data_IF_633788353843
#
_entry.id   IF_633788353843
#
_cell.length_a   1.000
_cell.length_b   1.000
_cell.length_c   1.000
_cell.angle_alpha   90.00
_cell.angle_beta   90.00
_cell.angle_gamma   90.00
#
_symmetry.space_group_name_H-M   'P 1'
#
loop_
_entity.id
_entity.type
_entity.pdbx_description
1 polymer ?
#
# COMPACT_ATOMS: atom_id res chain seq x y z
N UNK A 1 -7.52 10.67 13.03
CA UNK A 1 -7.42 9.40 12.72
C UNK A 1 -6.71 9.73 11.15
N UNK A 2 -5.15 9.36 11.11
CA UNK A 2 -4.73 9.35 9.92
C UNK A 2 -4.13 8.21 9.30
N UNK A 3 -5.22 7.42 8.70
CA UNK A 3 -4.58 6.30 8.22
C UNK A 3 -5.52 6.78 6.57
N UNK A 4 -4.62 5.44 5.65
CA UNK A 4 -5.12 5.72 4.32
C UNK A 4 -4.39 4.74 3.54
N UNK A 5 -5.32 3.53 3.44
CA UNK A 5 -5.09 2.35 2.36
C UNK A 5 -4.67 3.36 0.81
N UNK A 6 -3.71 3.31 0.16
CA UNK A 6 -3.08 3.48 -1.00
C UNK A 6 -3.20 2.23 -2.01
N UNK A 7 -3.59 2.05 -2.93
CA UNK A 7 -3.84 1.37 -4.00
C UNK A 7 -2.36 1.19 -4.91
N UNK A 8 -1.53 2.07 -4.64
CA UNK A 8 -0.03 1.90 -5.11
C UNK A 8 0.71 0.66 -4.28
N UNK A 9 1.37 1.28 -2.72
CA UNK A 9 2.72 0.41 -2.24
C UNK A 9 1.61 0.51 -0.78
N UNK A 10 0.16 0.20 -0.72
CA UNK A 10 -0.33 -0.20 0.51
C UNK A 10 -0.97 0.31 1.44
N UNK A 11 -0.98 -0.13 2.78
CA UNK A 11 -1.34 0.46 4.15
C UNK A 11 -0.38 1.83 4.31
N UNK A 12 -0.98 2.70 3.76
CA UNK A 12 -0.07 4.18 4.69
C UNK A 12 -0.53 4.55 5.32
N UNK A 13 0.41 5.06 7.18
CA UNK A 13 -0.05 4.92 8.14
C UNK A 13 0.64 6.41 8.37
N UNK A 14 -0.20 7.82 8.83
CA UNK A 14 0.42 8.64 9.22
C UNK A 14 0.56 8.91 10.81
N UNK A 15 2.37 8.81 10.92
CA UNK A 15 3.23 8.75 12.04
C UNK A 15 2.48 10.11 13.25
N UNK A 16 1.88 11.09 12.59
CA UNK A 16 1.44 12.70 13.50
C UNK A 16 0.18 11.93 14.22
N UNK A 17 -0.65 11.00 14.11
CA UNK A 17 -1.82 10.67 14.72
C UNK A 17 -2.14 9.27 14.52
N UNK A 18 -1.17 8.08 15.23
CA UNK A 18 -0.96 7.08 15.53
C UNK A 18 -1.82 6.88 16.21
N UNK A 19 -2.78 5.61 16.04
CA UNK A 19 -3.47 4.66 17.25
C UNK A 19 -2.89 3.09 16.34
N UNK A 20 -2.97 2.22 17.25
CA UNK A 20 -2.82 0.98 16.87
C UNK A 20 -4.10 0.02 15.76
N UNK A 21 -5.21 1.05 16.48
CA UNK A 21 -6.12 0.67 15.37
C UNK A 21 -6.86 0.76 13.79
N UNK A 22 -5.75 1.80 13.73
CA UNK A 22 -5.25 2.43 12.12
C UNK A 22 -5.00 1.16 11.15
N UNK A 23 -4.09 0.61 11.68
CA UNK A 23 -3.62 -0.29 11.05
C UNK A 23 -4.11 -1.60 10.72
N UNK A 24 -5.01 -1.47 11.79
CA UNK A 24 -6.35 -3.15 11.54
C UNK A 24 -7.61 -2.50 10.33
N UNK A 25 -7.88 -1.12 10.36
CA UNK A 25 -8.67 -0.23 10.02
C UNK A 25 -8.48 -0.66 7.96
N UNK A 26 -7.30 -0.17 7.80
CA UNK A 26 -6.97 -0.09 6.46
C UNK A 26 -6.50 -1.51 6.13
N UNK A 27 -5.81 -2.12 6.98
CA UNK A 27 -5.69 -3.51 6.73
C UNK A 27 -7.56 -4.07 5.90
N UNK A 28 -8.24 -3.91 6.60
CA UNK A 28 -9.71 -4.19 5.95
C UNK A 28 -9.97 -3.51 4.59
N UNK A 29 -9.58 -2.01 4.34
CA UNK A 29 -9.78 -1.54 3.20
C UNK A 29 -8.63 -2.75 2.17
N UNK A 30 -7.88 -2.81 2.78
CA UNK A 30 -6.68 -3.45 1.77
C UNK A 30 -7.21 -5.01 1.08
N UNK A 31 -7.49 -5.52 2.44
CA UNK A 31 -7.86 -7.02 2.05
C UNK A 31 -9.64 -6.82 0.83
N UNK A 32 -10.45 -6.43 1.47
CA UNK A 32 -11.50 -5.44 0.31
C UNK A 32 -11.03 -5.21 -0.81
N UNK A 33 -10.29 -4.62 -1.18
CA UNK A 33 -9.89 -4.38 -2.76
C UNK A 33 -8.44 -4.97 -3.37
N UNK A 34 -7.99 -6.20 -2.62
CA UNK A 34 -7.19 -6.78 -2.57
C UNK A 34 -7.64 -8.69 -3.38
N UNK A 35 -8.69 -8.75 -2.58
CA UNK A 35 -9.23 -10.25 -2.79
C UNK A 35 -10.97 -10.07 -3.43
N UNK A 36 -11.24 -9.41 -4.19
CA UNK A 36 -12.31 -9.66 -4.60
C UNK A 36 -11.87 -8.44 -6.64
N UNK A 37 -12.81 -8.83 -7.20
CA UNK A 37 -12.91 -8.25 -8.24
C UNK A 37 -13.38 -7.15 -8.72
N UNK A 38 -13.87 -6.68 -8.35
CA UNK A 38 -14.59 -5.21 -7.85
C UNK A 38 -13.32 -4.06 -7.32
N UNK A 39 -12.98 -4.45 -6.40
CA UNK A 39 -11.95 -3.95 -5.64
C UNK A 39 -10.60 -3.82 -6.58
N UNK A 40 -10.09 -5.00 -7.17
CA UNK A 40 -8.95 -5.17 -7.66
C UNK A 40 -8.94 -4.68 -9.26
N UNK A 41 -10.51 -4.06 -9.63
CA UNK A 41 -10.48 -3.52 -10.88
C UNK A 41 -10.32 -2.81 -10.60
N UNK A 42 -10.64 -1.65 -9.13
CA UNK A 42 -10.24 -0.25 -9.07
C UNK A 42 -8.84 -0.09 -8.86
N UNK A 43 -8.36 -1.19 -7.82
CA UNK A 43 -6.47 -0.91 -7.84
C UNK A 43 -5.92 -0.46 -9.24
N UNK A 44 -6.37 -1.80 -10.66
CA UNK A 44 -5.67 -1.30 -11.54
C UNK A 44 -6.12 -0.05 -12.11
N UNK A 45 -7.71 0.25 -12.05
CA UNK A 45 -8.02 1.52 -12.74
C UNK A 45 -7.10 2.58 -12.21
N UNK A 46 -6.73 2.48 -10.58
CA UNK A 46 -5.87 3.58 -10.33
C UNK A 46 -4.65 4.32 -10.66
N UNK A 47 -3.97 2.83 -11.07
CA UNK A 47 -2.76 3.09 -11.05
C UNK A 47 -2.68 3.29 -12.91
N UNK A 48 -3.56 2.81 -13.90
CA UNK A 48 -3.73 3.00 -15.18
C UNK A 48 -3.76 4.58 -15.06
N UNK A 49 -4.52 5.04 -14.61
CA UNK A 49 -4.69 6.65 -14.64
C UNK A 49 -4.17 7.74 -14.37
N UNK A 50 -3.16 7.15 -13.59
CA UNK A 50 -2.12 8.07 -13.62
C UNK A 50 -1.38 8.12 -14.77
N UNK A 51 -1.82 7.45 -15.70
CA UNK A 51 -1.00 7.43 -16.79
C UNK A 51 -1.57 8.25 -17.81
N UNK A 52 -3.04 7.60 -17.93
CA UNK A 52 -3.90 7.91 -18.90
C UNK A 52 -5.59 8.21 -17.81
N UNK A 53 -5.75 9.68 -18.47
CA UNK A 53 -6.91 10.15 -17.41
C UNK A 53 -7.87 9.85 -18.02
N UNK A 54 -7.88 8.80 -19.04
CA UNK A 54 -9.76 8.64 -19.86
C UNK A 54 -10.63 8.10 -19.37
N UNK A 55 -10.43 7.32 -18.47
CA UNK A 55 -11.19 6.33 -17.92
C UNK A 55 -11.38 7.15 -16.43
N UNK A 56 -10.37 8.38 -15.51
CA UNK A 56 -11.20 8.36 -14.34
C UNK A 56 -12.34 8.35 -13.17
N UNK A 57 -13.29 9.31 -14.56
CA UNK A 57 -14.69 9.11 -13.95
C UNK A 57 -14.79 7.91 -13.62
N UNK A 58 -14.59 6.71 -14.43
CA UNK A 58 -14.77 5.67 -13.81
C UNK A 58 -14.39 4.66 -12.44
N UNK A 59 -12.96 5.25 -12.54
CA UNK A 59 -12.52 4.74 -11.36
C UNK A 59 -12.98 5.58 -10.15
N UNK A 60 -13.77 6.95 -10.20
CA UNK A 60 -14.09 7.52 -9.08
C UNK A 60 -15.72 7.17 -9.08
N UNK A 61 -16.43 6.91 -9.93
CA UNK A 61 -17.73 6.27 -9.47
C UNK A 61 -17.80 4.79 -9.59
N UNK A 62 -16.59 3.90 -9.56
CA UNK A 62 -16.60 2.81 -8.93
C UNK A 62 -15.97 3.21 -6.94
N UNK A 63 -15.30 3.73 -6.86
CA UNK A 63 -15.02 4.03 -5.67
C UNK A 63 -16.09 4.49 -4.87
N UNK A 64 -16.89 6.04 -5.10
CA UNK A 64 -17.81 5.96 -4.36
C UNK A 64 -19.08 4.81 -4.56
N UNK A 65 -19.20 3.99 -5.16
CA UNK A 65 -19.72 2.96 -5.03
C UNK A 65 -20.00 1.78 -3.69
N UNK A 66 -18.21 1.48 -3.39
CA UNK A 66 -18.12 1.17 -2.68
C UNK A 66 -17.75 2.08 -0.89
N UNK A 67 -17.30 2.90 -0.94
CA UNK A 67 -16.50 3.68 0.17
C UNK A 67 -17.43 2.91 1.45
N UNK A 68 -18.76 3.53 1.15
CA UNK A 68 -19.54 3.25 2.36
C UNK A 68 -19.62 1.93 3.31
N UNK A 69 -19.32 1.40 2.78
CA UNK A 69 -19.46 -0.68 3.08
C UNK A 69 -18.57 -0.49 3.43
N UNK A 70 -17.30 -0.15 2.93
CA UNK A 70 -16.13 -0.58 3.31
C UNK A 70 -15.69 0.39 5.11
N UNK A 71 -15.88 1.65 4.58
CA UNK A 71 -16.06 2.43 5.76
C UNK A 71 -16.87 1.17 7.30
N UNK A 72 -17.96 1.23 6.54
CA UNK A 72 -18.56 -0.06 7.80
C UNK A 72 -18.09 -1.37 7.99
N UNK A 73 -17.29 -2.13 7.28
CA UNK A 73 -17.00 -3.18 7.70
C UNK A 73 -15.55 -2.81 8.20
N UNK A 74 -14.66 -1.82 8.01
CA UNK A 74 -13.20 -1.51 8.33
C UNK A 74 -13.67 -1.08 10.15
N UNK A 75 -14.26 -0.06 9.94
CA UNK A 75 -14.90 0.30 11.33
C UNK A 75 -15.50 -0.86 12.75
N UNK A 76 -16.23 -1.06 12.27
CA UNK A 76 -16.64 -2.66 12.74
C UNK A 76 -16.06 -3.76 13.14
N UNK A 77 -14.86 -3.56 12.41
CA UNK A 77 -13.83 -4.86 12.33
C UNK A 77 -13.32 -4.21 13.51
N UNK A 78 -12.18 -3.00 13.20
CA UNK A 78 -11.51 -2.15 14.39
C UNK A 78 -12.05 -2.19 15.16
N UNK A 79 -13.09 -2.33 15.77
CA UNK A 79 -14.01 -1.53 16.85
C UNK A 79 -13.68 -3.00 17.68
N UNK A 80 -14.27 -3.92 17.20
CA UNK A 80 -14.46 -5.16 17.16
C UNK A 80 -13.02 -6.17 17.99
N UNK A 81 -11.88 -5.53 17.39
CA UNK A 81 -10.31 -6.12 17.63
C UNK A 81 -9.74 -5.57 19.15
N UNK A 82 -10.49 -5.02 19.54
CA UNK A 82 -10.27 -4.09 21.01
C UNK A 82 -10.72 -5.54 21.71
N UNK A 83 -11.64 -6.39 21.61
CA UNK A 83 -12.39 -7.31 22.56
C UNK A 83 -10.81 -8.89 22.38
N UNK A 84 -10.04 -8.67 21.62
CA UNK A 84 -8.95 -9.57 21.64
C UNK A 84 -7.39 -8.96 21.87
N UNK A 85 -7.37 -7.72 21.12
CA UNK A 85 -5.77 -7.37 21.52
C UNK A 85 -5.90 -6.39 23.11
N UNK A 86 -7.13 -6.37 23.55
CA UNK A 86 -7.12 -5.92 24.98
C UNK A 86 -8.18 -6.71 25.69
N UNK A 87 -9.02 -5.78 26.29
CA UNK A 87 -10.16 -6.42 27.21
C UNK A 87 -11.84 -5.54 26.66
N UNK A 88 -12.41 -6.25 27.34
CA UNK A 88 -14.22 -5.40 27.24
C UNK A 88 -14.08 -4.27 27.43
N UNK A 89 -13.90 -3.86 28.89
CA UNK A 89 -13.86 -2.24 29.56
C UNK A 89 -13.40 -1.51 28.18
N UNK A 90 -12.11 -1.72 27.46
CA UNK A 90 -11.41 -1.27 26.51
C UNK A 90 -12.01 -0.76 25.41
N UNK A 91 -12.81 -2.01 24.89
CA UNK A 91 -13.83 -1.49 23.74
C UNK A 91 -14.91 -0.86 24.30
N UNK A 92 -15.65 -1.15 25.12
CA UNK A 92 -16.87 -0.45 25.87
C UNK A 92 -16.47 1.33 25.79
N UNK A 93 -14.95 1.47 26.91
CA UNK A 93 -14.79 2.90 26.22
C UNK A 93 -14.62 3.52 24.76
N UNK A 94 -13.74 2.70 24.57
CA UNK A 94 -13.56 3.29 22.79
C UNK A 94 -15.06 3.45 22.44
N UNK A 95 -15.71 2.53 22.56
CA UNK A 95 -17.02 2.90 21.49
C UNK A 95 -17.87 4.41 21.82
N UNK A 96 -17.74 4.58 23.47
CA UNK A 96 -18.00 6.18 23.90
C UNK A 96 -17.35 6.89 23.07
N UNK A 97 -15.98 6.88 23.14
CA UNK A 97 -14.94 8.22 22.71
C UNK A 97 -15.75 8.13 20.85
N UNK A 98 -15.73 6.93 20.23
CA UNK A 98 -16.53 6.91 18.93
C UNK A 98 -17.21 7.84 19.13
N UNK A 99 -18.17 7.90 19.68
CA UNK A 99 -19.33 9.17 19.58
C UNK A 99 -19.46 10.04 19.93
N UNK A 100 -18.53 10.76 20.27
CA UNK A 100 -17.86 12.00 19.73
C UNK A 100 -17.37 12.53 17.83
N UNK A 101 -17.21 11.13 16.98
CA UNK A 101 -17.34 11.89 15.96
C UNK A 101 -18.57 10.59 15.48
N UNK A 102 -18.94 11.43 15.32
CA UNK A 102 -20.24 11.25 14.54
C UNK A 102 -20.65 10.91 13.06
N UNK A 103 -19.68 10.77 12.55
CA UNK A 103 -19.27 10.29 10.98
C UNK A 103 -19.27 8.83 11.16
N UNK A 104 -17.85 8.50 12.00
CA UNK A 104 -17.39 6.99 12.10
C UNK A 104 -18.29 6.39 12.70
N UNK A 105 -19.43 7.21 14.35
CA UNK A 105 -20.28 6.44 14.81
C UNK A 105 -21.26 5.71 14.25
N UNK A 106 -21.91 6.97 12.89
CA UNK A 106 -22.77 5.83 11.62
C UNK A 106 -22.30 4.72 11.19
N UNK A 107 -21.13 4.85 11.13
CA UNK A 107 -20.62 3.52 10.20
C UNK A 107 -20.39 2.50 10.93
N UNK A 108 -20.20 2.55 12.64
CA UNK A 108 -20.15 1.45 12.94
C UNK A 108 -21.33 0.98 13.86
N UNK A 109 -22.48 1.87 14.29
CA UNK A 109 -24.11 1.92 14.75
C UNK A 109 -24.69 1.18 13.38
N UNK A 110 -24.77 0.98 12.18
CA UNK A 110 -25.72 0.34 11.41
C UNK A 110 -25.48 -1.24 11.68
N UNK A 111 -24.51 -1.79 12.32
CA UNK A 111 -24.73 -3.48 12.45
C UNK A 111 -24.70 -3.68 13.85
N UNK A 112 -25.57 -2.11 14.97
CA UNK A 112 -25.44 -2.31 16.11
C UNK A 112 -25.84 -3.78 16.36
N UNK A 113 -27.10 -4.82 16.22
CA UNK A 113 -27.81 -5.63 16.06
C UNK A 113 -26.87 -6.91 16.12
N UNK A 114 -25.70 -6.68 15.64
CA UNK A 114 -24.76 -8.53 15.97
C UNK A 114 -24.05 -8.59 16.85
N UNK A 115 -24.38 -7.43 17.65
CA UNK A 115 -23.45 -7.29 18.95
C UNK A 115 -24.06 -7.15 20.24
N UNK A 116 -25.27 -7.12 19.77
CA UNK A 116 -26.49 -7.58 20.91
C UNK A 116 -26.35 -8.27 22.28
N UNK A 117 -25.90 -9.19 21.95
CA UNK A 117 -25.25 -10.55 22.66
C UNK A 117 -24.28 -10.28 23.27
N UNK A 118 -23.23 -9.83 23.13
CA UNK A 118 -22.16 -9.74 23.26
C UNK A 118 -21.83 -8.98 24.62
N UNK A 119 -20.92 -9.84 25.53
CA UNK A 119 -20.76 -9.19 26.82
C UNK A 119 -19.67 -9.84 27.85
N UNK A 120 -18.75 -9.02 28.68
CA UNK A 120 -17.52 -9.61 29.40
C UNK A 120 -17.42 -11.31 29.87
N UNK A 121 -18.18 -12.03 29.53
CA UNK A 121 -18.02 -13.70 29.52
C UNK A 121 -17.73 -13.93 28.34
N UNK A 122 -17.81 -13.46 26.80
CA UNK A 122 -18.14 -13.85 25.74
C UNK A 122 -17.47 -13.31 24.70
N UNK A 123 -16.15 -12.66 24.88
CA UNK A 123 -15.52 -11.71 24.09
C UNK A 123 -14.99 -12.05 22.62
N UNK A 124 -14.80 -13.61 23.00
CA UNK A 124 -14.35 -14.47 21.56
C UNK A 124 -15.71 -14.62 20.59
N UNK A 125 -16.86 -14.03 21.37
CA UNK A 125 -17.88 -13.95 19.80
C UNK A 125 -17.76 -12.63 19.41
N UNK A 126 -16.75 -11.49 19.25
CA UNK A 126 -16.16 -10.30 18.84
C UNK A 126 -15.79 -10.67 17.80
N UNK A 127 -14.69 -11.68 17.64
CA UNK A 127 -13.76 -12.01 17.09
C UNK A 127 -14.49 -13.15 15.62
N UNK A 128 -15.46 -13.51 16.03
CA UNK A 128 -16.25 -14.24 14.98
C UNK A 128 -17.15 -13.42 14.54
N UNK A 129 -17.79 -12.14 15.27
CA UNK A 129 -18.56 -11.39 14.67
C UNK A 129 -17.57 -10.37 13.94
N UNK A 130 -16.70 -10.25 13.67
CA UNK A 130 -15.85 -9.36 12.95
C UNK A 130 -15.31 -10.17 11.86
N UNK A 131 -15.13 -11.27 11.76
CA UNK A 131 -15.02 -12.37 10.36
C UNK A 131 -16.43 -12.54 9.53
N UNK A 132 -17.22 -12.46 10.48
CA UNK A 132 -18.74 -12.53 9.23
C UNK A 132 -18.76 -11.34 8.59
N UNK A 133 -18.55 -9.94 9.33
CA UNK A 133 -18.76 -9.04 8.61
C UNK A 133 -17.77 -8.83 7.62
N UNK A 134 -16.62 -9.24 7.75
CA UNK A 134 -15.79 -9.01 6.92
C UNK A 134 -15.99 -9.99 5.32
N UNK A 135 -16.32 -11.11 5.96
CA UNK A 135 -17.19 -11.99 4.47
C UNK A 135 -18.00 -11.15 4.23
N UNK A 136 -18.88 -10.59 4.15
CA UNK A 136 -20.24 -10.20 4.05
C UNK A 136 -19.68 -9.05 2.78
N UNK A 137 -18.96 -8.44 3.70
CA UNK A 137 -17.91 -7.23 2.88
C UNK A 137 -17.16 -7.78 1.32
N UNK A 138 -16.59 -9.07 1.35
CA UNK A 138 -15.85 -9.59 0.60
C UNK A 138 -17.22 -10.33 -0.47
N UNK A 139 -17.88 -10.70 -0.20
CA UNK A 139 -19.06 -10.96 -1.20
C UNK A 139 -19.70 -9.97 -1.49
N UNK A 140 -20.00 -8.95 -1.01
CA UNK A 140 -20.80 -7.67 -1.63
C UNK A 140 -19.73 -6.92 -2.45
N UNK A 141 -18.28 -7.11 -2.41
CA UNK A 141 -17.15 -6.72 -3.75
C UNK A 141 -17.15 -7.39 -4.37
N UNK A 142 -16.93 -8.82 -4.55
CA UNK A 142 -16.93 -10.49 -5.42
C UNK A 142 -18.23 -9.85 -6.29
N UNK A 143 -18.35 -9.34 -6.76
CA UNK A 143 -18.87 -8.73 -8.42
C UNK A 143 -18.52 -9.69 -9.63
N UNK A 144 -19.34 -10.32 -10.24
CA UNK A 144 -18.84 -10.70 -11.89
C UNK A 144 -18.61 -9.48 -13.08
N UNK A 145 -17.77 -8.96 -12.60
CA UNK A 145 -17.16 -7.57 -13.35
C UNK A 145 -17.70 -8.24 -15.06
N UNK A 146 -17.44 -9.15 -15.48
CA UNK A 146 -17.08 -9.48 -16.64
C UNK A 146 -18.29 -9.31 -17.66
N UNK A 147 -19.64 -9.43 -16.88
CA UNK A 147 -21.25 -9.38 -17.14
C UNK A 147 -21.93 -8.26 -17.25
N UNK A 148 -20.82 -7.24 -16.99
CA UNK A 148 -20.71 -5.82 -17.36
C UNK A 148 -20.49 -5.37 -19.22
N UNK A 149 -21.69 -5.17 -19.67
CA UNK A 149 -21.46 -5.00 -21.04
C UNK A 149 -20.77 -3.79 -21.57
N UNK A 150 -19.50 -3.96 -22.67
CA UNK A 150 -18.92 -3.05 -22.72
C UNK A 150 -19.00 -1.63 -23.24
N UNK A 151 -20.34 -1.33 -23.49
CA UNK A 151 -21.31 0.23 -23.93
C UNK A 151 -21.51 0.28 -22.79
N UNK A 152 -21.16 -0.36 -21.67
CA UNK A 152 -21.43 0.93 -19.92
C UNK A 152 -20.17 1.84 -19.86
N UNK A 153 -19.48 0.96 -20.35
CA UNK A 153 -17.78 1.44 -20.03
C UNK A 153 -17.00 2.95 -20.73
N UNK A 154 -18.55 3.09 -21.37
CA UNK A 154 -18.34 4.53 -22.73
C UNK A 154 -18.34 5.96 -22.11
N UNK A 155 -19.33 5.80 -21.39
CA UNK A 155 -19.28 7.10 -20.27
C UNK A 155 -20.13 6.54 -19.03
N UNK A 156 -19.46 8.01 -18.27
CA UNK A 156 -20.58 8.04 -17.35
C UNK A 156 -21.84 7.56 -16.68
N UNK A 157 -21.96 8.44 -17.80
CA UNK A 157 -23.91 8.55 -18.07
C UNK A 157 -24.29 7.07 -18.68
N UNK A 158 -23.35 6.31 -19.20
CA UNK A 158 -23.68 5.16 -20.22
C UNK A 158 -23.58 3.66 -18.70
N UNK A 159 -22.88 3.94 -17.82
CA UNK A 159 -22.51 3.34 -16.67
C UNK A 159 -23.77 3.36 -15.85
N UNK A 160 -24.17 4.56 -15.76
CA UNK A 160 -25.57 4.96 -14.54
C UNK A 160 -26.53 4.18 -15.31
N UNK A 161 -26.53 4.53 -16.77
CA UNK A 161 -27.89 3.83 -17.52
C UNK A 161 -28.10 2.13 -16.88
N UNK A 162 -26.99 1.56 -17.53
CA UNK A 162 -26.36 0.07 -17.17
C UNK A 162 -27.01 -0.14 -15.84
N UNK A 163 -26.86 0.27 -14.89
CA UNK A 163 -26.74 0.67 -13.11
C UNK A 163 -28.53 0.31 -12.72
N UNK A 164 -29.23 1.53 -13.18
CA UNK A 164 -30.34 2.12 -13.74
C UNK A 164 -31.69 0.42 -14.03
N UNK A 165 -30.98 -0.21 -14.89
CA UNK A 165 -31.72 -1.36 -15.13
C UNK A 165 -31.97 -2.80 -14.14
N UNK A 166 -33.64 -3.08 -14.45
CA UNK A 166 -33.85 -4.36 -13.54
C UNK A 166 -32.70 -5.03 -13.03
N UNK A 167 -33.01 -4.84 -11.41
CA UNK A 167 -31.60 -5.46 -10.65
C UNK A 167 -30.19 -5.08 -10.60
N UNK A 168 -29.71 -4.40 -11.69
CA UNK A 168 -28.52 -4.37 -11.74
C UNK A 168 -27.71 -3.33 -10.53
N UNK A 169 -28.86 -2.58 -10.35
CA UNK A 169 -27.97 -2.06 -9.26
C UNK A 169 -27.62 -2.67 -7.85
N UNK A 170 -28.81 -3.46 -7.49
CA UNK A 170 -28.59 -4.54 -6.80
C UNK A 170 -27.41 -5.92 -6.90
N UNK A 171 -27.36 -5.80 -8.04
CA UNK A 171 -26.26 -6.82 -8.47
C UNK A 171 -24.83 -6.52 -9.06
N UNK A 172 -24.62 -5.16 -9.12
CA UNK A 172 -22.86 -4.70 -9.49
C UNK A 172 -22.74 -3.15 -8.49
N UNK A 173 -23.79 -2.91 -7.37
CA UNK A 173 -23.24 -1.64 -6.62
C UNK A 173 -23.07 -2.26 -5.44
N UNK A 174 -21.79 -2.39 -4.87
CA UNK A 174 -21.20 -3.03 -3.55
C UNK A 174 -22.10 -2.23 -2.53
N UNK A 175 -21.79 -1.15 -2.42
CA UNK A 175 -23.38 -0.72 -0.86
C UNK A 175 -24.51 -1.26 -1.12
N UNK A 176 -24.89 -1.24 -2.34
CA UNK A 176 -26.44 -2.28 -2.34
C UNK A 176 -26.18 -3.26 -1.89
N UNK A 177 -25.27 -4.38 -2.30
CA UNK A 177 -25.27 -5.71 -2.07
C UNK A 177 -24.89 -5.98 -0.94
N UNK A 178 -24.18 -5.28 -0.13
CA UNK A 178 -23.70 -4.91 1.24
C UNK A 178 -25.30 -5.07 1.62
N UNK A 179 -25.59 -4.07 1.84
CA UNK A 179 -27.07 -3.83 2.24
C UNK A 179 -28.08 -5.06 2.54
N UNK A 180 -28.19 -5.60 1.37
CA UNK A 180 -28.42 -6.37 0.86
C UNK A 180 -28.23 -7.86 1.88
N UNK A 181 -27.07 -8.21 1.67
CA UNK A 181 -26.55 -9.51 2.68
C UNK A 181 -26.80 -9.39 4.63
N UNK A 182 -26.67 -7.64 4.52
CA UNK A 182 -26.83 -7.29 5.88
C UNK A 182 -28.34 -8.13 6.35
N UNK A 183 -29.17 -7.05 5.63
CA UNK A 183 -30.87 -7.67 5.65
C UNK A 183 -31.26 -9.13 5.94
N UNK A 184 -30.47 -9.98 4.88
CA UNK A 184 -30.39 -11.33 4.88
C UNK A 184 -30.59 -11.82 6.24
N UNK A 185 -29.11 -11.49 7.02
CA UNK A 185 -28.98 -12.36 8.23
C UNK A 185 -29.59 -11.35 8.66
N UNK A 186 -29.99 -10.57 8.99
CA UNK A 186 -31.12 -9.50 10.31
C UNK A 186 -32.22 -10.57 10.06
N UNK A 187 -32.62 -11.00 11.84
CA UNK A 187 -33.93 -11.37 11.89
C UNK A 187 -35.23 -10.33 11.45
N UNK A 188 -35.06 -9.14 11.78
CA UNK A 188 -36.08 -7.79 11.87
C UNK A 188 -36.24 -8.22 9.84
N UNK A 189 -35.68 -8.41 9.18
CA UNK A 189 -36.08 -8.46 7.82
C UNK A 189 -36.23 -9.49 6.75
N UNK A 190 -37.30 -9.17 6.20
CA UNK A 190 -37.64 -10.45 5.71
C UNK A 190 -36.90 -10.82 3.98
N UNK A 191 -35.88 -11.91 3.98
CA UNK A 191 -34.95 -12.29 2.73
C UNK A 191 -35.93 -12.43 1.47
N UNK A 192 -35.05 -11.77 0.61
CA UNK A 192 -35.44 -12.73 -0.89
C UNK A 192 -34.16 -13.58 -1.21
N UNK A 193 -34.12 -14.81 -0.69
CA UNK A 193 -33.63 -15.65 -1.06
C UNK A 193 -33.38 -16.34 -2.40
N UNK A 194 -33.74 -15.88 -3.32
CA UNK A 194 -33.35 -16.11 -5.00
C UNK A 194 -32.65 -15.20 -5.12
N UNK A 195 -33.07 -13.79 -5.14
CA UNK A 195 -31.27 -12.69 -4.91
C UNK A 195 -30.02 -12.92 -4.28
N UNK A 196 -30.40 -13.43 -3.43
CA UNK A 196 -29.31 -13.79 -2.57
C UNK A 196 -28.14 -14.85 -3.47
N UNK A 197 -28.99 -16.23 -3.63
CA UNK A 197 -28.54 -17.12 -4.22
C UNK A 197 -27.89 -16.48 -5.75
N UNK A 198 -28.62 -15.80 -6.64
CA UNK A 198 -28.14 -15.64 -7.35
C UNK A 198 -27.17 -14.75 -7.40
N UNK A 199 -27.04 -13.40 -6.48
CA UNK A 199 -25.30 -12.63 -5.97
C UNK A 199 -24.50 -13.60 -5.82
N UNK A 200 -24.66 -14.57 -5.05
CA UNK A 200 -23.69 -15.87 -4.39
C UNK A 200 -23.02 -16.97 -5.78
N UNK A 201 -24.40 -17.13 -6.37
CA UNK A 201 -23.89 -18.06 -7.94
C UNK A 201 -23.03 -17.40 -8.70
N UNK A 202 -22.56 -15.57 -8.70
CA UNK A 202 -21.81 -15.03 -9.53
C UNK A 202 -20.93 -14.43 -9.08
N UNK A 203 -20.59 -14.87 -7.76
CA UNK A 203 -19.22 -14.93 -7.13
C UNK A 203 -18.23 -15.16 -7.34
N UNK A 204 -16.76 -15.27 -7.62
CA UNK A 204 -15.95 -15.75 -7.73
C UNK A 204 -14.52 -15.84 -7.10
N UNK A 205 -14.88 -15.60 -6.09
CA UNK A 205 -14.28 -16.11 -3.75
C UNK A 205 -13.79 -17.11 -4.56
N UNK A 206 -12.74 -17.73 -4.07
CA UNK A 206 -12.02 -18.79 -3.97
C UNK A 206 -11.26 -19.11 -5.73
N UNK A 207 -11.75 -18.87 -6.41
CA UNK A 207 -10.92 -18.94 -7.80
C UNK A 207 -9.56 -18.57 -8.03
N UNK A 208 -8.73 -19.39 -8.28
CA UNK A 208 -7.21 -18.92 -8.81
C UNK A 208 -7.49 -18.09 -10.05
N UNK A 209 -7.58 -16.86 -10.17
CA UNK A 209 -7.33 -15.91 -11.33
C UNK A 209 -7.62 -14.39 -11.03
N UNK A 210 -8.43 -14.13 -10.02
CA UNK A 210 -8.76 -12.79 -9.89
C UNK A 210 -8.26 -11.70 -10.69
N UNK A 211 -7.24 -11.52 -10.44
CA UNK A 211 -5.79 -11.28 -10.68
C UNK A 211 -6.17 -10.92 -12.55
N UNK A 212 -6.42 -11.98 -13.05
CA UNK A 212 -6.33 -12.27 -14.63
C UNK A 212 -7.93 -11.70 -15.49
N UNK A 213 -8.46 -11.79 -14.54
CA UNK A 213 -9.88 -11.58 -14.67
C UNK A 213 -10.08 -10.15 -14.53
N UNK A 214 -9.48 -9.11 -13.67
CA UNK A 214 -9.59 -7.81 -13.68
C UNK A 214 -8.80 -7.28 -14.78
N UNK A 215 -7.72 -8.08 -15.24
CA UNK A 215 -6.78 -7.70 -16.20
C UNK A 215 -7.81 -7.53 -17.57
N UNK A 216 -8.06 -8.58 -17.56
CA UNK A 216 -9.26 -8.88 -19.38
C UNK A 216 -9.99 -7.86 -19.04
N UNK A 217 -10.71 -7.48 -18.42
CA UNK A 217 -11.76 -6.29 -18.12
C UNK A 217 -11.12 -4.96 -18.26
N UNK A 218 -9.91 -5.12 -17.54
CA UNK A 218 -9.15 -3.49 -17.96
C UNK A 218 -8.84 -3.63 -19.56
N UNK A 219 -8.82 -4.89 -20.34
CA UNK A 219 -8.51 -4.36 -21.77
C UNK A 219 -9.99 -4.28 -22.22
N UNK A 220 -10.41 -4.54 -21.77
CA UNK A 220 -12.16 -4.20 -22.76
C UNK A 220 -12.40 -2.87 -22.54
N UNK A 221 -12.34 -1.95 -21.00
CA UNK A 221 -12.42 -1.22 -20.88
C UNK A 221 -11.41 0.04 -21.82
N UNK A 222 -10.07 -0.43 -21.88
CA UNK A 222 -9.07 0.24 -23.02
C UNK A 222 -9.08 -0.20 -24.11
N UNK A 223 -9.65 -0.93 -24.53
CA UNK A 223 -9.51 -1.69 -25.98
C UNK A 223 -9.35 -0.72 -27.10
N UNK A 224 -9.59 0.62 -27.13
CA UNK A 224 -9.34 1.64 -28.16
C UNK A 224 -8.04 2.64 -28.14
N UNK A 225 -7.69 2.02 -27.14
CA UNK A 225 -6.27 2.81 -26.08
C UNK A 225 -4.85 2.24 -26.62
N UNK A 226 -4.32 3.26 -27.60
CA UNK A 226 -2.94 2.60 -27.72
C UNK A 226 -1.74 2.77 -26.45
N UNK A 227 -1.33 1.39 -26.64
CA UNK A 227 -0.37 0.82 -25.77
C UNK A 227 -0.97 0.38 -24.13
N UNK A 228 -1.93 -0.18 -24.26
CA UNK A 228 -2.87 -0.40 -22.81
C UNK A 228 -1.90 -1.35 -22.33
N UNK A 229 -1.64 -2.65 -23.54
CA UNK A 229 -0.90 -3.41 -23.58
C UNK A 229 0.83 -2.97 -22.40
N UNK A 230 1.34 -2.03 -22.82
CA UNK A 230 2.62 -1.48 -22.21
C UNK A 230 2.20 -1.44 -20.88
N UNK A 231 0.97 -0.73 -20.82
CA UNK A 231 0.22 -0.87 -19.40
C UNK A 231 0.44 -1.43 -18.24
N UNK A 232 -0.52 -2.28 -18.88
CA UNK A 232 -0.95 -3.76 -17.87
C UNK A 232 0.45 -4.64 -17.88
N UNK A 233 1.53 -4.79 -19.03
CA UNK A 233 3.18 -5.58 -18.34
C UNK A 233 3.19 -4.61 -17.09
N UNK A 234 3.58 -3.48 -17.07
CA UNK A 234 3.93 -3.24 -15.98
C UNK A 234 3.20 -3.13 -14.40
N UNK A 235 1.82 -3.38 -14.77
CA UNK A 235 1.03 -3.62 -13.56
C UNK A 235 0.62 -4.76 -13.13
N UNK A 236 1.43 -5.96 -13.81
CA UNK A 236 1.92 -7.37 -13.46
C UNK A 236 3.26 -7.22 -12.90
N UNK A 237 2.50 -7.89 -11.57
CA UNK A 237 3.92 -8.36 -10.89
C UNK A 237 3.62 -7.57 -9.23
N UNK A 238 2.60 -7.08 -8.86
CA UNK A 238 2.47 -6.93 -7.59
C UNK A 238 1.93 -8.11 -6.61
N UNK A 239 2.63 -8.58 -6.07
CA UNK A 239 2.47 -9.53 -5.16
C UNK A 239 1.15 -9.88 -4.10
N UNK A 240 0.21 -10.96 -4.15
CA UNK A 240 -0.99 -11.00 -3.38
C UNK A 240 -0.18 -11.61 -2.39
N UNK A 241 -0.02 -10.97 -1.29
CA UNK A 241 0.59 -11.90 0.11
C UNK A 241 -0.71 -12.80 0.07
N UNK A 242 0.03 -13.82 0.07
CA UNK A 242 -0.95 -14.97 0.57
C UNK A 242 -0.91 -15.63 1.99
N UNK A 243 -1.93 -14.64 2.41
CA UNK A 243 -2.44 -14.91 4.06
C UNK A 243 -2.52 -15.74 4.35
N UNK A 244 -2.67 -17.10 3.72
CA UNK A 244 -3.22 -18.61 4.30
C UNK A 244 -2.29 -19.23 4.54
N UNK A 245 -1.23 -18.50 4.28
CA UNK A 245 0.06 -19.63 4.42
C UNK A 245 0.68 -19.11 5.48
N UNK A 246 0.64 -18.25 6.34
CA UNK A 246 1.24 -17.42 7.26
C UNK A 246 1.25 -17.74 8.64
N UNK A 247 1.78 -18.25 10.13
CA UNK A 247 1.29 -18.40 11.17
C UNK A 247 0.98 -17.05 12.12
N UNK A 248 0.97 -15.57 11.28
CA UNK A 248 0.74 -15.07 11.75
C UNK A 248 -1.16 -14.81 12.14
N UNK A 249 -1.79 -14.13 13.38
CA UNK A 249 -3.01 -13.63 13.26
C UNK A 249 -3.17 -12.11 12.45
N UNK A 250 -4.48 -12.33 12.18
CA UNK A 250 -5.04 -11.40 10.95
C UNK A 250 -3.81 -9.73 11.68
N UNK A 251 -4.76 -9.17 13.19
CA UNK A 251 -3.72 -8.34 13.67
C UNK A 251 -1.97 -8.30 13.39
N UNK A 252 -1.80 -9.44 13.63
CA UNK A 252 -0.51 -9.23 13.64
C UNK A 252 0.19 -8.90 12.02
N UNK A 253 -0.84 -9.13 10.83
CA UNK A 253 -0.44 -8.86 9.71
C UNK A 253 -0.79 -7.85 9.36
N UNK A 254 -2.00 -7.38 10.20
CA UNK A 254 -1.87 -5.58 9.96
C UNK A 254 -0.85 -4.79 10.06
N UNK A 255 -0.08 -4.90 11.20
CA UNK A 255 0.48 -4.29 11.85
C UNK A 255 1.87 -4.69 10.58
N UNK A 256 2.35 -6.06 10.52
CA UNK A 256 3.77 -6.08 9.64
C UNK A 256 2.88 -5.15 8.06
N UNK A 257 2.26 -4.91 7.99
CA UNK A 257 1.69 -4.46 6.49
C UNK A 257 1.94 -3.09 6.40
N UNK A 258 1.63 -2.12 7.60
CA UNK A 258 1.56 -1.31 7.94
C UNK A 258 3.05 -0.52 7.78
N UNK A 259 2.71 0.67 6.46
CA UNK A 259 3.99 1.74 6.39
C UNK A 259 3.76 2.65 6.77
N UNK A 260 4.36 3.24 7.79
CA UNK A 260 4.52 4.71 8.76
C UNK A 260 4.96 5.69 7.43
N UNK A 261 3.93 6.83 7.70
CA UNK A 261 4.76 7.99 6.03
C UNK A 261 4.22 9.29 7.18
N UNK A 262 4.20 10.38 6.37
CA UNK A 262 3.37 11.73 6.56
C UNK A 262 2.50 12.08 5.70
N UNK A 263 1.14 11.83 6.30
CA UNK A 263 0.28 11.91 4.88
C UNK A 263 -0.57 13.35 5.44
N UNK A 264 -0.56 13.96 6.08
CA UNK A 264 -1.14 15.08 6.19
C UNK A 264 -0.58 16.37 6.31
N UNK A 265 0.94 16.19 6.20
CA UNK A 265 1.37 17.26 6.35
C UNK A 265 1.38 17.39 4.36
N UNK A 266 0.38 18.20 4.00
CA UNK A 266 0.54 19.19 2.90
C UNK A 266 1.96 19.48 2.65
N UNK A 267 2.88 18.37 1.66
CA UNK A 267 4.19 18.69 1.29
C UNK A 267 4.75 20.13 1.24
N UNK A 268 4.35 21.28 2.24
CA UNK A 268 5.02 22.65 1.95
C UNK A 268 6.17 23.23 2.12
N UNK A 269 7.27 22.02 2.89
CA UNK A 269 8.01 22.02 4.02
C UNK A 269 9.38 22.78 2.82
N UNK A 270 9.34 22.09 1.45
CA UNK A 270 10.37 22.67 1.02
C UNK A 270 10.39 22.88 -0.55
N UNK A 271 10.44 24.11 -0.98
CA UNK A 271 10.70 24.28 -2.90
C UNK A 271 11.86 24.12 -2.69
N UNK A 272 12.43 23.10 -3.69
CA UNK A 272 13.37 23.04 -4.01
C UNK A 272 13.62 23.53 -5.67
N UNK A 273 14.48 24.36 -5.95
CA UNK A 273 14.42 24.34 -7.78
C UNK A 273 14.88 23.05 -8.12
N UNK A 274 13.67 22.70 -9.09
CA UNK A 274 14.03 21.23 -10.07
C UNK A 274 14.55 21.86 -11.47
N UNK A 275 15.61 21.16 -11.27
CA UNK A 275 16.42 21.29 -12.69
C UNK A 275 16.17 20.53 -13.26
N UNK A 276 15.97 19.72 -14.79
CA UNK A 276 16.38 18.39 -15.81
C UNK A 276 17.49 18.96 -16.80
N UNK A 277 18.18 17.82 -16.56
CA UNK A 277 19.27 18.16 -17.54
C UNK A 277 19.99 16.93 -18.03
N UNK A 278 21.15 16.76 -19.12
CA UNK A 278 21.56 15.49 -19.46
C UNK A 278 22.56 15.12 -18.95
N UNK A 279 23.22 13.97 -19.09
CA UNK A 279 24.22 13.08 -18.24
C UNK A 279 25.19 13.89 -17.91
N UNK A 280 25.99 14.74 -19.05
CA UNK A 280 27.12 15.18 -18.49
C UNK A 280 26.80 16.48 -17.78
N UNK A 281 26.11 17.36 -18.07
CA UNK A 281 25.64 18.58 -17.07
C UNK A 281 25.34 18.05 -15.62
N UNK A 282 24.50 16.80 -15.99
CA UNK A 282 24.28 16.14 -14.10
C UNK A 282 25.85 15.84 -13.32
N UNK A 283 26.73 14.73 -13.89
CA UNK A 283 27.71 14.64 -13.49
C UNK A 283 28.67 16.17 -13.41
N UNK A 284 28.79 17.10 -13.92
CA UNK A 284 29.58 18.56 -13.79
C UNK A 284 28.92 19.42 -12.35
N UNK A 285 27.17 19.03 -11.99
CA UNK A 285 26.55 19.60 -11.20
C UNK A 285 26.65 19.08 -9.71
N UNK A 286 26.94 17.24 -9.82
CA UNK A 286 27.21 16.54 -8.84
C UNK A 286 28.50 16.42 -8.09
N UNK A 287 29.73 16.76 -9.48
CA UNK A 287 30.48 17.21 -8.49
C UNK A 287 30.91 18.80 -7.58
N UNK A 288 29.83 19.53 -7.45
CA UNK A 288 29.85 20.59 -6.88
C UNK A 288 28.68 20.55 -5.34
N UNK A 289 28.65 19.53 -5.24
CA UNK A 289 27.76 19.14 -4.41
C UNK A 289 28.61 18.54 -3.00
N UNK A 290 28.45 19.67 -2.07
CA UNK A 290 29.09 19.11 -1.10
C UNK A 290 28.30 18.58 0.11
N UNK A 291 27.47 19.19 0.18
CA UNK A 291 26.25 18.45 1.20
C UNK A 291 24.77 18.10 0.33
N UNK A 292 24.74 16.29 0.57
CA UNK A 292 23.30 16.14 -0.45
C UNK A 292 23.60 15.23 -0.42
N UNK A 293 22.72 14.21 -1.24
CA UNK A 293 22.38 12.72 -1.75
C UNK A 293 22.55 12.54 -2.74
N UNK A 294 22.94 11.24 -4.00
CA UNK A 294 22.84 11.10 -4.77
C UNK A 294 21.54 9.84 -5.01
N UNK A 295 20.22 10.48 -5.08
CA UNK A 295 19.26 9.44 -5.22
C UNK A 295 18.88 8.45 -6.65
N UNK A 296 18.66 7.80 -6.46
CA UNK A 296 18.43 6.61 -7.67
C UNK A 296 17.07 6.28 -7.69
N UNK A 297 16.10 7.13 -8.21
CA UNK A 297 14.77 7.43 -7.84
C UNK A 297 14.43 6.35 -9.33
N UNK A 298 13.42 6.23 -9.15
CA UNK A 298 11.88 5.48 -10.84
C UNK A 298 10.74 6.48 -10.29
N UNK A 299 10.48 7.62 -11.04
CA UNK A 299 9.70 8.66 -10.63
C UNK A 299 8.21 8.60 -11.29
N UNK A 300 7.76 7.16 -11.36
CA UNK A 300 6.76 7.03 -12.01
C UNK A 300 5.84 5.53 -11.43
N UNK A 301 5.42 5.64 -10.43
CA UNK A 301 4.32 3.81 -9.82
C UNK A 301 3.56 4.15 -10.70
N UNK A 302 3.98 2.90 -11.62
CA UNK A 302 3.00 2.47 -13.22
C UNK A 302 3.54 2.80 -14.12
N UNK A 303 4.52 3.58 -14.66
CA UNK A 303 5.02 3.89 -15.75
C UNK A 303 6.09 2.99 -16.26
N UNK A 304 6.65 2.82 -17.34
CA UNK A 304 8.15 2.20 -17.50
C UNK A 304 8.72 2.51 -16.25
N UNK A 305 9.94 1.51 -16.21
CA UNK A 305 10.88 1.75 -15.21
C UNK A 305 12.24 2.89 -16.22
N UNK A 306 12.07 4.30 -15.84
CA UNK A 306 12.94 4.90 -16.37
C UNK A 306 14.20 4.65 -15.26
N UNK A 307 15.41 4.71 -15.78
CA UNK A 307 16.65 5.02 -15.14
C UNK A 307 17.13 6.06 -14.83
N UNK A 308 16.68 6.77 -13.83
CA UNK A 308 16.50 7.66 -13.14
C UNK A 308 17.28 8.39 -11.99
N UNK A 309 18.17 10.12 -12.12
CA UNK A 309 18.81 9.96 -10.91
C UNK A 309 18.95 11.26 -10.28
N UNK A 310 18.31 11.62 -9.20
CA UNK A 310 18.45 12.89 -8.81
C UNK A 310 19.58 13.31 -7.84
N UNK A 311 20.25 14.60 -7.87
CA UNK A 311 21.15 15.02 -6.51
C UNK A 311 20.53 16.17 -5.57
N UNK A 312 20.63 16.40 -4.86
CA UNK A 312 19.39 16.98 -3.96
C UNK A 312 20.83 17.99 -3.33
N UNK A 313 21.26 19.04 -3.63
CA UNK A 313 22.18 20.30 -2.93
C UNK A 313 21.27 20.67 -1.89
N UNK A 314 21.57 20.26 -0.38
CA UNK A 314 20.73 20.54 0.84
C UNK A 314 21.48 22.03 0.93
N UNK A 315 22.31 22.86 0.41
CA UNK A 315 23.06 24.01 0.94
C UNK A 315 22.45 25.31 -0.09
N UNK A 316 21.87 25.01 -0.98
CA UNK A 316 21.34 25.67 -2.49
C UNK A 316 20.15 24.96 -2.45
N UNK A 317 19.35 24.26 -2.04
CA UNK A 317 17.97 24.03 -2.16
C UNK A 317 17.50 23.21 -3.68
N UNK A 318 18.42 22.76 -4.00
CA UNK A 318 18.83 22.86 -4.89
C UNK A 318 18.40 20.99 -5.79
N UNK A 319 17.31 20.76 -6.05
CA UNK A 319 17.00 19.28 -7.16
C UNK A 319 17.33 19.13 -8.67
N UNK A 320 18.31 18.35 -8.96
CA UNK A 320 19.04 18.20 -10.48
C UNK A 320 18.61 16.96 -10.65
N UNK A 321 17.80 16.80 -11.66
CA UNK A 321 17.68 14.97 -12.23
C UNK A 321 18.15 14.99 -13.67
N UNK A 322 18.49 13.80 -13.95
CA UNK A 322 18.91 13.07 -15.39
C UNK A 322 18.45 11.93 -15.19
N UNK A 323 18.78 11.39 -16.74
CA UNK A 323 18.16 9.69 -16.83
C UNK A 323 20.06 8.97 -17.21
N UNK A 324 20.50 8.03 -16.75
CA UNK A 324 21.27 7.15 -16.90
C UNK A 324 20.77 5.84 -18.03
N UNK A 325 21.56 5.31 -18.88
CA UNK A 325 21.54 4.82 -19.89
C UNK A 325 21.52 3.15 -19.37
N UNK A 326 22.20 2.70 -18.80
CA UNK A 326 22.72 1.10 -18.20
C UNK A 326 23.46 1.14 -17.27
N UNK A 327 24.02 0.17 -16.79
CA UNK A 327 24.26 -0.02 -15.61
C UNK A 327 25.71 0.10 -15.26
N UNK A 328 26.60 0.26 -16.22
CA UNK A 328 27.89 0.37 -16.46
C UNK A 328 27.97 1.91 -15.89
N UNK A 329 27.18 2.62 -16.95
CA UNK A 329 26.73 4.44 -16.30
C UNK A 329 26.24 4.65 -14.65
N UNK A 330 25.45 3.50 -14.86
CA UNK A 330 25.06 4.01 -13.06
C UNK A 330 26.22 3.46 -12.22
N UNK A 331 27.41 3.05 -12.71
CA UNK A 331 28.13 2.40 -11.73
C UNK A 331 29.41 3.53 -11.48
N UNK A 332 29.10 3.78 -12.79
CA UNK A 332 30.51 4.94 -13.00
C UNK A 332 30.14 6.47 -12.24
N UNK A 333 28.92 6.63 -12.43
CA UNK A 333 28.11 8.07 -11.89
C UNK A 333 28.27 7.72 -10.37
N UNK A 334 28.34 6.85 -9.68
CA UNK A 334 28.24 6.50 -8.49
C UNK A 334 29.53 6.44 -8.04
N UNK A 335 30.50 5.99 -8.50
CA UNK A 335 32.13 5.96 -8.16
C UNK A 335 32.45 7.63 -8.06
N UNK A 336 31.84 7.77 -8.96
CA UNK A 336 32.27 9.50 -9.81
C UNK A 336 31.93 10.17 -7.98
N UNK A 337 30.22 10.21 -7.64
CA UNK A 337 29.83 10.80 -6.22
C UNK A 337 30.83 10.62 -5.73
N UNK A 338 31.33 11.68 -4.05
CA UNK A 338 31.58 12.00 -3.16
C UNK A 338 30.10 11.70 -2.14
N UNK A 339 28.90 11.98 -2.79
CA UNK A 339 27.59 11.80 -1.75
C UNK A 339 27.62 10.12 -1.95
N UNK A 340 27.02 10.12 -0.69
CA UNK A 340 25.76 8.81 0.00
C UNK A 340 25.25 8.38 -1.16
N UNK A 341 24.93 7.33 -1.74
CA UNK A 341 23.82 6.85 -2.53
C UNK A 341 22.90 5.89 -1.60
N UNK A 342 21.19 6.64 -2.77
CA UNK A 342 20.52 5.78 -1.54
C UNK A 342 19.13 5.26 -3.12
N UNK A 343 19.11 4.35 -2.96
CA UNK A 343 17.60 3.65 -3.69
C UNK A 343 16.43 4.15 -2.85
N UNK A 344 15.93 4.63 -3.77
CA UNK A 344 14.18 5.08 -3.24
C UNK A 344 13.56 4.11 -3.60
N UNK A 345 13.62 3.84 -5.13
CA UNK A 345 12.91 2.86 -5.82
C UNK A 345 13.42 1.57 -5.85
N UNK A 346 13.56 0.51 -4.93
CA UNK A 346 14.15 -0.45 -5.18
C UNK A 346 13.43 -1.62 -6.65
N UNK A 347 12.83 -1.15 -7.30
CA UNK A 347 12.60 -2.24 -8.64
C UNK A 347 13.51 -1.79 -9.61
N UNK A 348 14.24 -0.81 -9.73
CA UNK A 348 15.36 -0.69 -10.53
C UNK A 348 16.88 -1.58 -9.61
N UNK A 349 16.97 -1.97 -8.95
CA UNK A 349 18.40 -2.23 -8.34
C UNK A 349 18.14 -3.76 -9.25
N UNK A 350 17.49 -4.58 -9.06
CA UNK A 350 17.49 -6.07 -9.45
C UNK A 350 17.68 -5.98 -10.65
N UNK A 351 17.67 -4.97 -11.88
CA UNK A 351 18.40 -4.84 -13.35
C UNK A 351 19.68 -4.17 -13.70
N UNK A 352 19.94 -4.00 -12.51
CA UNK A 352 21.14 -3.65 -12.70
C UNK A 352 22.31 -4.65 -11.39
N UNK A 353 21.86 -5.33 -10.57
CA UNK A 353 22.48 -6.05 -9.36
C UNK A 353 24.20 -6.39 -9.59
N UNK A 354 23.94 -7.20 -10.89
CA UNK A 354 25.43 -7.90 -10.97
C UNK A 354 26.51 -7.01 -11.06
N UNK A 355 26.34 -5.67 -12.10
CA UNK A 355 27.58 -4.81 -12.69
C UNK A 355 27.66 -4.30 -10.98
N UNK A 356 26.62 -3.19 -10.33
CA UNK A 356 26.89 -3.06 -8.96
C UNK A 356 27.32 -3.60 -8.20
N UNK A 357 27.28 -4.99 -7.80
CA UNK A 357 28.13 -6.15 -7.16
C UNK A 357 29.19 -5.78 -7.21
N UNK A 358 29.82 -5.86 -8.56
CA UNK A 358 31.04 -5.67 -9.27
C UNK A 358 31.72 -4.80 -9.24
N UNK A 359 30.98 -3.21 -9.77
CA UNK A 359 31.81 -2.18 -9.87
C UNK A 359 31.72 -1.11 -8.68
N UNK A 360 30.82 -1.28 -7.88
CA UNK A 360 30.67 -0.31 -6.47
C UNK A 360 31.05 -1.05 -5.56
N UNK A 361 32.23 -0.04 -4.60
CA UNK A 361 32.54 -0.68 -3.56
C UNK A 361 31.89 0.32 -2.58
N UNK A 362 31.39 1.55 -2.45
CA UNK A 362 30.83 2.62 -1.88
C UNK A 362 29.88 1.43 -1.18
N UNK A 363 28.90 2.35 0.09
CA UNK A 363 27.58 1.87 0.79
C UNK A 363 26.89 2.10 -0.30
N UNK A 364 25.89 1.11 -0.43
CA UNK A 364 24.42 1.39 -0.98
C UNK A 364 23.21 1.27 0.02
N UNK A 365 22.40 2.40 0.19
CA UNK A 365 20.88 2.12 1.02
C UNK A 365 20.21 2.23 -0.11
N UNK A 366 19.27 1.43 0.81
CA UNK A 366 18.20 0.81 0.18
C UNK A 366 16.73 1.46 0.85
N UNK A 367 16.07 2.22 0.21
CA UNK A 367 14.73 2.77 1.19
C UNK A 367 13.17 2.42 0.65
N UNK A 368 13.19 1.17 1.54
CA UNK A 368 11.22 0.82 0.88
C UNK A 368 10.60 1.74 1.06
N UNK A 369 9.80 1.47 0.21
CA UNK A 369 8.58 2.27 -0.29
C UNK A 369 7.29 1.78 0.47
N UNK A 370 7.39 0.84 0.75
CA UNK A 370 6.45 -0.10 1.15
C UNK A 370 6.86 -1.42 2.16
N UNK A 371 5.61 -1.80 2.46
CA UNK A 371 6.07 -2.70 4.01
C UNK A 371 6.76 -3.61 3.70
N UNK A 372 7.35 -4.23 5.20
CA UNK A 372 8.28 -5.09 5.13
C UNK A 372 7.71 -6.56 4.51
N UNK A 373 6.40 -7.20 4.34
CA UNK A 373 6.15 -8.45 4.01
C UNK A 373 6.04 -8.05 2.68
N UNK A 374 5.51 -6.84 2.24
CA UNK A 374 5.96 -7.01 0.37
C UNK A 374 7.47 -7.09 0.19
N UNK A 375 8.55 -7.15 0.75
CA UNK A 375 9.48 -6.34 0.94
C UNK A 375 10.59 -8.11 0.97
N UNK A 376 9.96 -9.05 1.52
CA UNK A 376 10.26 -9.94 1.50
C UNK A 376 10.58 -10.96 1.05
N UNK A 377 11.01 -11.26 -0.60
CA UNK A 377 11.71 -11.46 -1.63
C UNK A 377 12.79 -10.42 -1.37
N UNK A 378 12.69 -9.53 -1.17
CA UNK A 378 14.20 -8.85 -1.92
C UNK A 378 15.05 -8.83 -0.80
N UNK A 379 14.44 -8.91 0.64
CA UNK A 379 14.73 -9.18 1.74
C UNK A 379 15.91 -10.42 1.80
N UNK A 380 15.58 -11.71 1.26
CA UNK A 380 15.20 -12.74 1.32
C UNK A 380 16.81 -12.90 0.05
N UNK A 381 16.23 -11.92 -1.23
CA UNK A 381 17.45 -12.63 -2.41
C UNK A 381 18.69 -11.14 -2.08
N UNK A 382 18.50 -10.82 -1.98
CA UNK A 382 19.81 -9.27 -1.09
C UNK A 382 20.41 -9.54 -0.15
N UNK A 383 19.68 -9.72 1.33
CA UNK A 383 20.16 -9.55 2.84
C UNK A 383 20.10 -11.16 3.16
N UNK A 384 20.15 -12.37 2.87
CA UNK A 384 20.58 -13.42 3.49
C UNK A 384 21.95 -13.67 3.95
N UNK A 385 22.02 -14.04 5.57
CA UNK A 385 23.21 -14.03 6.10
C UNK A 385 23.58 -12.78 6.28
N UNK A 386 23.00 -11.84 6.14
CA UNK A 386 23.34 -10.28 6.85
C UNK A 386 22.99 -10.07 8.50
N UNK A 387 22.89 -8.96 8.98
CA UNK A 387 22.43 -8.76 10.08
C UNK A 387 21.71 -7.35 10.50
N UNK A 388 20.77 -7.71 11.13
CA UNK A 388 19.53 -6.38 11.20
C UNK A 388 19.59 -5.94 12.64
N UNK A 389 18.85 -4.59 12.74
CA UNK A 389 18.62 -3.95 14.04
C UNK A 389 17.79 -3.16 14.36
N UNK A 390 17.10 -2.38 15.33
CA UNK A 390 15.85 -2.15 15.02
C UNK A 390 16.34 -0.94 15.89
N UNK A 391 15.87 0.62 15.14
CA UNK A 391 15.84 1.72 16.22
C UNK A 391 14.44 2.10 16.48
N UNK A 392 13.86 2.52 17.49
CA UNK A 392 12.67 2.56 18.00
C UNK A 392 12.34 4.18 18.48
N UNK A 393 11.79 4.52 16.98
CA UNK A 393 10.59 6.59 17.47
C UNK A 393 9.81 5.99 17.88
N UNK A 394 9.14 7.29 18.57
CA UNK A 394 8.32 7.81 19.21
C UNK A 394 6.96 7.44 18.58
N UNK A 395 6.76 7.44 17.01
CA UNK A 395 5.74 7.18 16.06
C UNK A 395 6.06 6.14 15.22
N UNK A 396 7.06 5.46 14.81
CA UNK A 396 7.82 4.33 13.95
C UNK A 396 8.76 3.73 14.82
N UNK A 397 9.28 2.08 13.38
CA UNK A 397 10.44 1.89 13.89
C UNK A 397 11.26 2.12 12.86
N UNK A 398 12.59 1.84 12.36
CA UNK A 398 13.30 2.14 11.67
C UNK A 398 14.15 0.66 12.06
N UNK A 399 13.42 -0.21 10.95
CA UNK A 399 14.43 -1.91 10.63
C UNK A 399 15.78 -1.19 10.08
N UNK A 400 16.87 -1.67 10.14
CA UNK A 400 18.13 -1.58 9.08
C UNK A 400 18.08 -2.96 9.09
N UNK A 401 19.10 -3.57 8.01
CA UNK A 401 19.59 -5.05 7.78
C UNK A 401 21.05 -4.57 6.76
N UNK A 402 22.00 -5.09 7.41
CA UNK A 402 23.24 -5.02 6.65
C UNK A 402 23.50 -6.01 6.16
N UNK A 403 24.44 -5.70 4.99
CA UNK A 403 24.92 -7.22 4.18
C UNK A 403 26.10 -6.76 3.51
N UNK A 404 27.47 -6.93 3.88
CA UNK A 404 28.56 -5.94 3.24
C UNK A 404 28.35 -4.90 2.41
N UNK A 405 28.38 -4.24 1.57
CA UNK A 405 27.89 -2.85 1.58
C UNK A 405 27.13 -2.27 1.37
N UNK A 406 26.15 -2.97 1.42
CA UNK A 406 24.50 -2.99 1.43
C UNK A 406 23.75 -2.58 2.64
N UNK A 407 22.96 -1.61 2.56
CA UNK A 407 22.43 -1.01 3.78
C UNK A 407 20.95 -1.02 3.60
N UNK A 408 19.99 -2.09 3.86
CA UNK A 408 18.54 -1.41 3.72
C UNK A 408 17.63 -0.54 5.21
N UNK A 409 17.57 0.00 4.49
CA UNK A 409 16.23 0.88 5.68
C UNK A 409 14.56 0.96 5.29
N UNK A 410 14.02 0.39 6.36
CA UNK A 410 12.78 0.10 6.49
C UNK A 410 11.65 0.05 7.18
N UNK A 411 11.03 1.36 7.37
CA UNK A 411 9.90 1.81 8.15
C UNK A 411 9.42 0.92 8.53
N UNK A 412 8.64 0.69 9.67
CA UNK A 412 7.86 -0.44 9.85
C UNK A 412 7.16 0.21 11.48
N UNK A 413 5.73 0.07 11.44
CA UNK A 413 4.77 0.33 12.57
C UNK A 413 5.47 -0.02 13.84
N UNK A 414 5.01 1.05 14.62
CA UNK A 414 5.70 0.40 16.41
C UNK A 414 4.76 -1.04 16.99
N UNK A 415 3.59 -1.80 16.41
CA UNK A 415 3.11 -2.83 16.42
C UNK A 415 3.28 -3.74 16.24
N UNK A 416 4.54 -3.93 15.01
CA UNK A 416 5.15 -5.11 14.42
C UNK A 416 6.88 -5.28 15.32
N UNK A 417 6.98 -4.30 16.15
CA UNK A 417 8.46 -4.19 16.70
C UNK A 417 8.83 -5.47 16.84
N UNK A 418 8.04 -6.33 17.72
CA UNK A 418 8.21 -7.63 18.43
C UNK A 418 7.84 -8.78 17.63
N UNK A 419 7.10 -8.60 16.20
CA UNK A 419 6.86 -9.62 14.67
C UNK A 419 8.04 -9.87 14.38
N UNK A 420 9.15 -9.01 14.28
CA UNK A 420 10.40 -8.87 12.90
C UNK A 420 11.01 -10.66 12.94
N UNK A 421 11.31 -10.75 14.44
CA UNK A 421 11.94 -11.78 15.18
C UNK A 421 11.42 -13.42 14.48
N UNK A 422 10.06 -13.72 14.34
CA UNK A 422 8.92 -14.07 14.18
C UNK A 422 8.71 -14.03 12.33
N UNK A 423 8.56 -13.20 11.91
CA UNK A 423 8.91 -12.50 10.32
C UNK A 423 9.70 -13.50 9.75
N UNK A 424 11.19 -13.34 10.02
CA UNK A 424 12.37 -14.38 9.86
C UNK A 424 12.58 -15.41 9.94
N UNK A 425 12.23 -15.95 10.92
CA UNK A 425 11.36 -17.29 11.21
C UNK A 425 10.61 -18.00 10.20
N UNK A 426 9.28 -17.50 9.83
CA UNK A 426 8.23 -18.13 9.03
C UNK A 426 8.48 -18.50 7.75
N UNK A 427 9.35 -17.29 7.26
CA UNK A 427 9.91 -16.74 5.84
C UNK A 427 11.09 -17.53 5.16
N UNK A 428 11.69 -18.33 6.51
CA UNK A 428 13.00 -18.67 6.35
C UNK A 428 14.18 -17.69 5.35
N UNK A 429 14.25 -17.10 6.35
CA UNK A 429 15.10 -15.77 6.12
C UNK A 429 16.02 -15.82 7.26
N UNK A 430 17.01 -16.29 6.98
CA UNK A 430 18.47 -16.37 7.80
C UNK A 430 19.13 -15.12 8.18
N UNK A 431 18.95 -14.32 8.71
CA UNK A 431 19.52 -12.86 9.22
C UNK A 431 20.29 -12.67 10.77
N UNK A 432 20.78 -12.46 11.01
CA UNK A 432 21.58 -12.39 12.67
C UNK A 432 20.80 -10.72 13.44
N UNK A 433 20.82 -10.62 14.51
CA UNK A 433 20.28 -9.75 15.45
C UNK A 433 21.24 -9.32 16.16
N UNK A 434 21.78 -7.93 15.64
CA UNK A 434 22.51 -7.90 16.50
C UNK A 434 22.44 -6.19 17.36
N UNK A 435 23.21 -5.43 17.93
CA UNK A 435 23.25 -3.95 18.54
C UNK A 435 23.21 -3.10 17.46
N UNK A 436 22.33 -2.04 17.71
CA UNK A 436 22.55 -0.94 17.08
C UNK A 436 23.23 -0.10 16.57
N UNK A 437 24.51 0.04 17.87
CA UNK A 437 25.44 1.09 18.13
C UNK A 437 26.63 0.32 17.40
N UNK A 438 26.64 -1.32 17.31
CA UNK A 438 27.37 -1.94 16.61
C UNK A 438 27.22 -1.89 15.38
N UNK A 439 25.89 -2.51 14.60
CA UNK A 439 25.79 -2.32 13.24
C UNK A 439 25.62 -0.78 12.28
N UNK A 440 25.59 0.26 13.30
CA UNK A 440 25.11 1.38 12.54
C UNK A 440 26.52 2.37 13.06
N UNK A 441 27.87 1.86 13.59
CA UNK A 441 28.76 2.74 14.19
C UNK A 441 29.18 3.35 12.81
N UNK A 442 29.07 4.82 12.82
CA UNK A 442 29.41 5.57 11.77
C UNK A 442 28.76 5.95 11.07
N UNK A 443 27.48 5.56 10.86
CA UNK A 443 26.45 5.28 9.69
C UNK A 443 25.48 5.96 10.37
N UNK A 444 24.86 6.81 11.96
CA UNK A 444 23.54 6.84 11.94
C UNK A 444 23.90 8.27 11.39
N UNK A 445 24.29 9.59 11.41
CA UNK A 445 24.45 10.89 10.72
C UNK A 445 24.00 10.48 9.27
N UNK A 446 24.11 9.82 8.47
CA UNK A 446 24.01 9.16 7.01
C UNK A 446 22.40 8.61 7.31
N UNK A 447 22.23 7.93 7.93
CA UNK A 447 20.49 6.97 8.81
C UNK A 447 19.96 7.99 8.50
N UNK A 448 20.03 9.47 9.40
CA UNK A 448 19.09 10.00 10.00
C UNK A 448 18.71 11.03 8.60
N UNK A 449 19.84 11.28 8.01
CA UNK A 449 19.94 12.20 6.72
C UNK A 449 18.77 11.48 6.03
N UNK A 450 19.18 10.49 5.62
CA UNK A 450 18.30 9.55 4.35
C UNK A 450 16.91 9.68 4.90
N UNK A 451 16.84 9.24 5.95
CA UNK A 451 15.53 9.28 6.24
C UNK A 451 14.58 10.69 6.43
N UNK A 452 15.58 11.47 6.71
CA UNK A 452 14.55 12.74 6.62
C UNK A 452 14.81 13.46 4.99
N UNK A 453 15.43 12.69 4.54
CA UNK A 453 15.49 12.97 3.13
C UNK A 453 14.22 12.33 2.54
N UNK A 454 14.06 10.70 2.88
CA UNK A 454 12.84 10.64 2.66
C UNK A 454 11.21 11.14 2.71
N UNK A 455 11.29 11.71 3.81
CA UNK A 455 10.10 12.51 4.34
C UNK A 455 9.74 13.88 3.82
N UNK A 456 11.15 14.83 3.62
CA UNK A 456 10.59 15.99 3.08
C UNK A 456 10.54 15.72 1.71
N UNK A 457 11.28 14.46 0.75
CA UNK A 457 11.44 15.12 -0.51
C UNK A 457 10.91 13.64 -1.66
N UNK A 458 9.98 12.56 -1.05
CA UNK A 458 9.06 11.82 -1.39
C UNK A 458 8.35 11.81 -2.86
N UNK A 459 8.26 13.63 -2.71
CA UNK A 459 7.15 13.87 -4.04
C UNK A 459 7.58 14.58 -5.46
N UNK A 460 9.05 15.00 -5.33
CA UNK A 460 9.71 15.53 -6.56
C UNK A 460 9.70 14.64 -7.79
N UNK A 461 9.72 13.49 -7.89
CA UNK A 461 9.66 12.42 -9.02
C UNK A 461 8.68 12.81 -9.93
N UNK A 462 7.17 13.31 -9.11
CA UNK A 462 6.26 13.62 -9.76
C UNK A 462 5.85 14.91 -10.29
N UNK A 463 6.55 15.77 -10.05
CA UNK A 463 6.84 17.72 -10.11
C UNK A 463 7.62 17.50 -11.66
N UNK A 464 8.24 16.36 -12.24
CA UNK A 464 8.96 16.35 -12.76
C UNK A 464 7.95 16.39 -14.23
N UNK A 465 6.76 15.95 -14.21
CA UNK A 465 5.87 15.39 -15.25
C UNK A 465 4.88 16.23 -15.58
N UNK A 466 5.21 17.58 -14.91
CA UNK A 466 4.27 18.77 -15.89
C UNK A 466 5.29 19.70 -16.52
N UNK A 467 6.95 19.49 -16.48
CA UNK A 467 6.98 20.02 -16.92
C UNK A 467 7.93 19.11 -18.63
#
# INVERSE_FOLDING_TARGET
MGGKYNFENETLIDIGEYDKSVDIHEMIHKVLSTKTTYGRLIELLNRICKLDNSKKWLYNLLIDNMNRMQEIVATNFEYLSYLKTDDFKTYESKIEELKDNKRYYKYFSKLSWTRESLNEENTELGESIALNILIVGLLALDINIWKIPKEAYESEKAFKQFLSKDNNMTLYNPNIRFDTFINYHNPKYISDEELIKTMMSDCQLGRDGIYQICIKEVMKIYENYENIDVIISRIAGCGIIDMGQTSFSFEEISYLNAFPTLINDQFKNFEFDLIVCNIEDFIRELLKVNQGILRIDNTMLGSPIYNTLGVVDYEKKKAIYSCYQDGEDLANIINLSELEVAFFDIRTYPRFREILKIDVSKNIYFIMESSVLYNLKFIKEEFINGAYSIKNYNTYCLLIIKKDNKILLQLISNNALNLIDKLWINFNISISKDDWNKLCNGYEGTIEEIIKNYFEYCNFALSILNK
#
